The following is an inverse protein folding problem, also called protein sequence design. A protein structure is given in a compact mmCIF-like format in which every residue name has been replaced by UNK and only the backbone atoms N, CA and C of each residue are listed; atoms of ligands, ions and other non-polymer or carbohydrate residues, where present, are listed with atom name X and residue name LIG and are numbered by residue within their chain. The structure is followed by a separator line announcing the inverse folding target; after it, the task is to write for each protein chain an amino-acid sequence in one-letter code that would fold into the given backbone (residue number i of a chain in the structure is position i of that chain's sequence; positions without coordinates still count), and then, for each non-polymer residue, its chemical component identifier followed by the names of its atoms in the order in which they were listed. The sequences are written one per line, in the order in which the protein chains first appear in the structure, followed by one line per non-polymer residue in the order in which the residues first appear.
data_IF_652073022906
#
_entry.id   IF_652073022906
#
_cell.length_a   1.000
_cell.length_b   1.000
_cell.length_c   1.000
_cell.angle_alpha   90.00
_cell.angle_beta   90.00
_cell.angle_gamma   90.00
#
_symmetry.space_group_name_H-M   'P 1'
#
loop_
_entity.id
_entity.type
_entity.pdbx_description
1 polymer ?
#
# COMPACT_ATOMS: atom_id res chain seq x y z
N UNK A 1 -7.17 22.46 12.23
CA UNK A 1 -7.62 20.62 12.48
C UNK A 1 -6.85 20.80 13.79
N UNK A 2 -5.78 21.14 14.86
CA UNK A 2 -5.07 21.17 15.67
C UNK A 2 -5.49 21.79 17.01
N UNK A 3 -5.98 23.31 16.25
CA UNK A 3 -6.58 24.37 16.80
C UNK A 3 -7.57 23.89 17.60
N UNK A 4 -8.19 22.82 17.88
CA UNK A 4 -9.54 22.30 18.18
C UNK A 4 -9.12 21.62 19.58
N UNK A 5 -7.81 20.67 18.95
CA UNK A 5 -7.46 19.68 20.49
C UNK A 5 -6.68 20.44 21.34
N UNK A 6 -5.79 21.83 20.96
CA UNK A 6 -4.68 22.27 21.82
C UNK A 6 -5.31 24.20 21.60
N UNK A 7 -6.23 24.44 22.06
CA UNK A 7 -6.77 25.94 21.97
C UNK A 7 -6.36 26.19 23.65
N UNK A 8 -6.63 25.23 24.52
CA UNK A 8 -6.06 25.98 25.73
C UNK A 8 -4.14 26.12 26.07
N UNK A 9 -3.49 25.86 25.16
CA UNK A 9 -2.22 25.95 25.57
C UNK A 9 -1.33 27.33 24.75
N UNK A 10 -0.70 27.24 25.13
CA UNK A 10 0.13 29.14 25.26
C UNK A 10 1.13 28.12 23.82
N UNK A 11 0.84 29.58 23.21
CA UNK A 11 0.83 29.68 21.29
C UNK A 11 2.43 28.78 21.17
N UNK A 12 3.54 29.29 22.20
CA UNK A 12 4.71 28.33 21.66
C UNK A 12 4.85 26.98 21.47
N UNK A 13 4.29 26.41 22.60
CA UNK A 13 3.80 25.07 22.61
C UNK A 13 3.00 24.41 21.18
N UNK A 14 1.79 25.11 21.02
CA UNK A 14 1.03 25.34 19.59
C UNK A 14 1.64 25.17 18.34
N UNK A 15 3.03 25.75 18.13
CA UNK A 15 4.29 25.72 17.33
C UNK A 15 5.05 24.75 17.54
N UNK A 16 5.18 24.15 18.23
CA UNK A 16 6.01 23.05 19.02
C UNK A 16 5.49 21.85 18.53
N UNK A 17 3.79 21.94 18.54
CA UNK A 17 3.37 20.52 18.61
C UNK A 17 3.07 20.50 17.23
N UNK A 18 3.11 21.72 16.49
CA UNK A 18 3.05 21.96 14.69
C UNK A 18 3.81 21.51 14.25
N UNK A 19 5.33 21.61 14.45
CA UNK A 19 6.74 21.58 14.07
C UNK A 19 6.58 20.14 13.95
N UNK A 20 6.55 19.40 15.63
CA UNK A 20 6.63 17.81 15.33
C UNK A 20 5.16 17.13 14.58
N UNK A 21 4.19 17.83 14.20
CA UNK A 21 3.01 17.00 13.89
C UNK A 21 3.26 16.90 11.98
N UNK A 22 3.98 15.41 12.59
CA UNK A 22 4.20 14.39 10.77
C UNK A 22 2.43 13.87 10.80
N UNK A 23 2.51 13.85 9.42
CA UNK A 23 1.62 12.88 9.39
C UNK A 23 1.35 11.51 9.55
N UNK A 24 2.53 10.83 10.27
CA UNK A 24 2.39 9.35 11.35
C UNK A 24 1.81 9.49 12.87
N UNK A 25 1.92 10.68 13.08
CA UNK A 25 1.83 11.18 14.45
C UNK A 25 0.12 12.05 14.63
N UNK A 26 0.08 12.31 13.30
CA UNK A 26 -1.29 12.69 13.39
C UNK A 26 -2.27 11.50 13.36
N UNK A 27 -2.12 10.95 12.54
CA UNK A 27 -2.76 9.58 11.89
C UNK A 27 -3.00 8.93 13.43
N UNK A 28 -2.05 8.50 13.76
CA UNK A 28 -2.06 7.94 15.20
C UNK A 28 -2.78 8.69 16.71
N UNK A 29 -2.42 9.51 16.39
CA UNK A 29 -3.43 10.83 17.20
C UNK A 29 -4.58 10.57 17.30
N UNK A 30 -5.32 10.82 15.95
CA UNK A 30 -6.80 11.00 15.64
C UNK A 30 -7.35 9.47 15.72
N UNK A 31 -6.21 8.16 15.66
CA UNK A 31 -6.91 7.27 16.06
C UNK A 31 -7.24 6.71 17.37
N UNK A 32 -6.31 7.61 18.66
CA UNK A 32 -6.33 7.49 20.03
C UNK A 32 -7.34 8.48 20.31
N UNK A 33 -7.74 9.33 20.21
CA UNK A 33 -8.20 10.38 20.17
C UNK A 33 -9.44 11.33 19.13
N UNK A 34 -10.38 10.23 18.48
CA UNK A 34 -11.37 10.59 17.94
C UNK A 34 -12.17 11.99 18.12
N UNK A 35 -12.65 11.83 19.41
CA UNK A 35 -13.39 12.99 19.46
C UNK A 35 -12.35 14.08 20.05
N UNK A 36 -12.89 15.50 19.68
CA UNK A 36 -12.12 16.71 19.44
C UNK A 36 -12.11 17.64 20.76
N UNK A 37 -12.15 17.20 21.98
CA UNK A 37 -12.12 17.99 22.96
C UNK A 37 -10.64 17.42 23.78
N UNK A 38 -10.27 18.85 24.79
CA UNK A 38 -9.44 18.46 25.58
C UNK A 38 -9.43 17.12 26.38
N UNK A 39 -8.45 16.30 26.50
CA UNK A 39 -8.17 15.14 27.45
C UNK A 39 -6.99 15.33 27.80
N UNK A 40 -7.12 14.92 29.11
CA UNK A 40 -6.28 14.76 30.45
C UNK A 40 -5.12 13.36 29.16
N UNK A 41 -3.50 13.41 29.25
CA UNK A 41 -2.97 12.96 28.50
C UNK A 41 -2.45 12.98 27.05
N UNK A 42 -2.99 14.18 26.39
CA UNK A 42 -2.79 14.36 25.05
C UNK A 42 -1.62 14.84 24.87
N UNK A 43 -1.20 15.47 25.49
CA UNK A 43 0.23 15.58 25.17
C UNK A 43 0.92 14.81 25.58
N UNK A 44 1.17 13.90 26.83
CA UNK A 44 2.14 13.06 26.84
C UNK A 44 2.16 11.63 25.77
N UNK A 45 1.09 11.64 25.40
CA UNK A 45 0.71 10.78 24.14
C UNK A 45 1.55 11.45 22.44
N UNK A 46 1.29 12.35 22.71
CA UNK A 46 1.48 13.19 21.23
C UNK A 46 3.34 13.32 21.75
N UNK A 47 3.80 13.69 22.83
CA UNK A 47 5.42 13.59 22.83
C UNK A 47 6.12 12.15 22.94
N UNK A 48 5.39 11.38 23.16
CA UNK A 48 5.84 10.18 23.28
C UNK A 48 5.53 9.86 21.92
N UNK A 49 4.77 9.58 21.20
CA UNK A 49 4.65 9.54 19.94
C UNK A 49 5.81 10.47 18.88
N UNK A 50 5.62 11.84 18.92
CA UNK A 50 6.80 12.64 18.91
C UNK A 50 8.27 11.93 18.96
N UNK A 51 8.35 12.07 19.65
CA UNK A 51 10.19 11.25 20.58
C UNK A 51 10.05 10.03 19.88
N UNK A 52 9.31 8.71 19.95
CA UNK A 52 9.33 7.39 19.51
C UNK A 52 9.67 7.60 17.86
N UNK A 53 9.34 8.50 17.08
CA UNK A 53 9.15 8.82 15.31
C UNK A 53 10.77 9.48 15.22
N UNK A 54 11.17 10.02 16.33
CA UNK A 54 12.41 10.89 16.16
C UNK A 54 13.63 10.30 16.26
N UNK A 55 13.45 9.13 17.25
CA UNK A 55 14.11 8.21 17.40
C UNK A 55 13.93 6.97 15.80
N UNK A 56 12.57 6.49 15.86
CA UNK A 56 12.91 6.05 14.61
C UNK A 56 13.61 6.66 13.02
N UNK A 57 13.66 7.67 12.93
CA UNK A 57 14.29 8.60 12.04
C UNK A 57 15.89 8.59 12.41
N UNK A 58 15.98 9.20 13.64
CA UNK A 58 17.54 8.85 13.85
C UNK A 58 18.22 7.98 14.01
N UNK A 59 17.79 7.07 14.68
CA UNK A 59 18.69 5.82 14.70
C UNK A 59 19.19 5.14 12.98
N UNK A 60 18.06 5.14 12.42
CA UNK A 60 18.38 4.92 10.82
C UNK A 60 19.32 5.84 10.34
N UNK A 61 19.04 7.18 10.32
CA UNK A 61 20.18 7.61 9.66
C UNK A 61 21.78 7.77 9.96
N UNK A 62 22.25 7.78 11.68
CA UNK A 62 22.91 7.45 12.13
C UNK A 62 23.79 6.24 11.59
N UNK A 63 22.66 5.09 11.41
CA UNK A 63 23.49 3.96 10.95
C UNK A 63 23.74 4.19 9.79
N UNK A 64 23.04 4.58 9.13
CA UNK A 64 23.08 4.74 7.57
C UNK A 64 24.49 5.91 7.27
N UNK A 65 24.95 6.93 8.61
CA UNK A 65 26.10 7.96 8.01
C UNK A 65 27.22 6.90 8.64
N UNK A 66 26.87 6.04 9.91
CA UNK A 66 28.37 5.44 10.42
C UNK A 66 28.59 4.24 8.80
N UNK A 67 27.84 3.19 8.51
CA UNK A 67 28.16 2.26 7.73
C UNK A 67 28.91 3.17 6.49
N UNK A 68 28.23 4.11 5.88
CA UNK A 68 28.83 4.64 4.57
C UNK A 68 30.43 5.02 4.62
N UNK A 69 31.13 4.90 5.96
CA UNK A 69 32.83 5.07 6.03
C UNK A 69 32.74 3.28 5.06
N UNK A 70 32.23 2.59 5.66
CA UNK A 70 32.16 0.75 4.81
C UNK A 70 32.35 0.67 3.45
N UNK A 71 31.70 1.90 2.81
CA UNK A 71 31.52 2.08 1.83
C UNK A 71 32.79 2.68 0.76
N UNK A 72 33.53 2.33 -0.30
CA UNK A 72 34.86 2.61 -0.90
C UNK A 72 34.50 4.26 -1.50
N UNK A 73 35.19 5.13 -1.31
CA UNK A 73 35.04 6.48 -1.97
C UNK A 73 35.11 6.55 -3.64
N UNK A 74 35.75 5.50 -3.69
CA UNK A 74 35.22 4.86 -5.28
C UNK A 74 34.61 4.83 -6.15
N UNK A 75 33.41 4.58 -5.07
CA UNK A 75 31.94 3.79 -5.86
C UNK A 75 31.32 4.95 -5.70
N UNK A 76 31.40 6.15 -4.82
CA UNK A 76 30.64 7.49 -4.81
C UNK A 76 29.48 7.58 -4.40
N UNK A 77 28.98 8.67 -3.93
CA UNK A 77 27.65 8.94 -3.35
C UNK A 77 26.60 8.72 -4.21
N UNK A 78 26.72 8.68 -5.33
CA UNK A 78 25.71 8.12 -6.47
C UNK A 78 25.13 6.79 -6.30
N UNK A 79 26.00 5.86 -6.16
CA UNK A 79 26.00 3.92 -6.04
C UNK A 79 24.97 3.88 -4.62
N UNK A 80 25.72 4.56 -3.09
CA UNK A 80 24.77 4.41 -2.23
C UNK A 80 23.19 5.06 -2.36
N UNK A 81 23.05 6.28 -3.03
CA UNK A 81 22.01 6.64 -2.98
C UNK A 81 20.95 5.74 -4.23
N UNK A 82 21.31 4.86 -4.88
CA UNK A 82 20.78 3.55 -6.02
C UNK A 82 20.18 2.97 -4.92
N UNK A 83 21.42 2.33 -4.46
CA UNK A 83 21.17 1.03 -3.36
C UNK A 83 19.68 1.66 -2.25
N UNK A 84 20.34 2.60 -1.59
CA UNK A 84 19.03 2.99 -0.64
C UNK A 84 17.84 3.17 -1.38
N UNK A 85 17.46 4.00 -2.61
CA UNK A 85 16.37 3.20 -3.47
C UNK A 85 15.84 2.42 -3.77
N UNK A 86 17.05 1.52 -3.94
CA UNK A 86 16.63 0.17 -4.41
C UNK A 86 16.06 -0.68 -3.01
N UNK A 87 16.49 -0.35 -2.02
CA UNK A 87 16.12 -0.88 -0.65
C UNK A 87 14.70 -0.73 -0.51
N UNK A 88 14.46 0.88 -0.51
CA UNK A 88 13.16 1.11 -0.54
C UNK A 88 11.98 0.48 -1.09
N UNK A 89 12.42 0.87 -2.75
CA UNK A 89 12.09 -0.13 -4.17
C UNK A 89 11.25 -1.80 -3.48
N UNK A 90 12.57 -2.12 -3.35
CA UNK A 90 12.47 -4.04 -2.19
C UNK A 90 11.50 -3.65 -1.44
N UNK A 91 11.46 -3.50 -0.58
CA UNK A 91 10.65 -3.36 0.77
C UNK A 91 9.23 -2.82 -0.16
N UNK A 92 8.64 -2.37 -1.32
CA UNK A 92 7.68 -1.71 -1.76
C UNK A 92 6.91 -3.17 -2.67
N UNK A 93 7.63 -3.92 -3.48
CA UNK A 93 7.73 -4.93 -4.13
C UNK A 93 6.85 -5.88 -3.11
N UNK A 94 4.98 -6.21 -3.77
CA UNK A 94 4.38 -7.17 -2.61
C UNK A 94 3.70 -8.05 -3.62
N UNK A 95 3.69 -7.55 -4.59
CA UNK A 95 3.28 -8.75 -5.81
C UNK A 95 3.60 -8.46 -6.86
N UNK A 96 3.42 -10.23 -8.42
CA UNK A 96 3.52 -10.66 -9.45
C UNK A 96 3.32 -8.82 -10.22
N UNK A 97 2.68 -8.27 -10.10
CA UNK A 97 2.33 -6.99 -11.06
C UNK A 97 3.31 -6.26 -10.99
N UNK A 98 3.86 -5.50 -9.71
CA UNK A 98 4.65 -4.90 -9.30
C UNK A 98 5.87 -5.41 -10.04
N UNK A 99 6.47 -6.21 -9.62
CA UNK A 99 8.02 -7.06 -9.91
C UNK A 99 7.61 -6.96 -11.93
N UNK A 100 6.82 -7.31 -12.48
CA UNK A 100 6.62 -6.85 -13.46
C UNK A 100 6.67 -5.46 -14.12
N UNK A 101 6.01 -4.57 -13.78
CA UNK A 101 6.66 -3.18 -13.54
C UNK A 101 7.86 -2.91 -13.70
N UNK A 102 8.42 -3.17 -12.73
CA UNK A 102 9.80 -2.99 -12.24
C UNK A 102 10.69 -3.44 -13.56
N UNK A 103 10.35 -4.64 -14.04
CA UNK A 103 11.20 -5.18 -15.03
C UNK A 103 11.37 -4.33 -16.61
N UNK A 104 9.46 -4.17 -16.28
CA UNK A 104 9.61 -3.38 -17.57
C UNK A 104 10.30 -1.80 -17.73
N UNK A 105 9.92 -0.77 -16.51
CA UNK A 105 10.72 0.13 -16.26
C UNK A 105 12.31 -0.14 -16.24
N UNK A 106 13.05 -1.12 -15.76
CA UNK A 106 14.54 -1.32 -16.17
C UNK A 106 14.96 -1.55 -17.06
N UNK A 107 14.46 -2.28 -18.18
CA UNK A 107 14.32 -3.01 -19.28
C UNK A 107 14.36 -1.55 -20.38
N UNK A 108 13.47 -1.24 -20.48
CA UNK A 108 12.66 0.27 -21.21
C UNK A 108 14.11 1.45 -20.57
N UNK A 109 14.30 1.80 -19.53
CA UNK A 109 15.86 3.10 -19.06
C UNK A 109 16.77 2.29 -19.42
N UNK A 110 17.12 1.12 -19.37
CA UNK A 110 18.38 0.47 -20.61
C UNK A 110 17.93 0.69 -21.86
N UNK A 111 17.04 0.24 -22.28
CA UNK A 111 17.08 0.28 -23.84
C UNK A 111 16.99 1.42 -24.66
N UNK A 112 16.21 2.79 -23.60
CA UNK A 112 16.03 4.51 -23.87
C UNK A 112 17.74 5.15 -23.58
N UNK A 113 18.78 4.58 -22.91
CA UNK A 113 20.06 5.20 -22.30
C UNK A 113 20.36 6.16 -22.74
N UNK A 114 20.49 5.93 -24.39
CA UNK A 114 21.22 6.68 -25.44
C UNK A 114 20.73 7.90 -25.44
N UNK A 115 19.13 8.20 -24.77
CA UNK A 115 18.66 9.55 -24.94
C UNK A 115 19.31 10.53 -24.30
N UNK A 116 18.99 12.16 -24.83
CA UNK A 116 19.98 12.63 -24.11
C UNK A 116 18.87 13.72 -23.08
N UNK A 117 19.36 14.07 -21.99
CA UNK A 117 18.17 14.74 -21.05
C UNK A 117 17.51 13.91 -19.77
N UNK A 118 18.03 13.20 -19.91
CA UNK A 118 17.42 12.06 -18.71
C UNK A 118 16.02 11.36 -19.13
N UNK A 119 15.64 11.48 -20.39
CA UNK A 119 14.47 11.31 -21.00
C UNK A 119 14.36 9.64 -21.25
N UNK A 120 14.99 8.90 -20.78
CA UNK A 120 15.16 7.20 -20.36
C UNK A 120 14.34 7.20 -18.92
N UNK A 121 14.29 8.15 -17.87
CA UNK A 121 13.43 8.06 -16.94
C UNK A 121 12.14 7.92 -17.05
N UNK A 122 11.61 9.27 -18.12
CA UNK A 122 10.08 9.37 -18.43
C UNK A 122 9.61 8.24 -19.34
N UNK A 123 10.70 7.88 -20.16
CA UNK A 123 9.90 6.45 -20.83
C UNK A 123 9.75 5.09 -19.80
N UNK A 124 10.89 4.91 -18.85
CA UNK A 124 10.68 3.90 -18.60
C UNK A 124 9.18 3.90 -17.05
N UNK A 125 9.19 5.08 -17.04
CA UNK A 125 7.45 5.58 -15.96
C UNK A 125 6.85 4.94 -17.04
N UNK A 126 6.69 5.82 -18.09
CA UNK A 126 5.33 5.71 -18.94
C UNK A 126 5.24 4.02 -19.42
N UNK A 127 6.40 3.23 -19.77
CA UNK A 127 6.24 1.87 -20.39
C UNK A 127 5.64 1.14 -18.69
N UNK A 128 6.64 1.53 -17.87
CA UNK A 128 5.77 0.84 -16.43
C UNK A 128 4.42 0.82 -16.27
N UNK A 129 4.37 1.93 -16.39
CA UNK A 129 2.44 2.34 -16.17
C UNK A 129 1.85 1.98 -17.28
N UNK A 130 2.09 1.37 -18.57
CA UNK A 130 1.16 1.29 -19.57
C UNK A 130 1.50 -0.77 -19.21
N UNK A 131 2.56 -1.31 -19.09
CA UNK A 131 2.56 -2.52 -18.26
C UNK A 131 1.67 -2.58 -17.04
N UNK A 132 1.61 -1.94 -16.40
CA UNK A 132 1.12 -2.34 -14.95
C UNK A 132 -0.37 -2.14 -15.41
N UNK A 133 -1.08 -1.48 -15.64
CA UNK A 133 -2.48 -1.00 -16.52
C UNK A 133 -2.53 -2.35 -17.12
N UNK A 134 -2.26 -2.76 -18.32
CA UNK A 134 -2.50 -3.70 -19.08
C UNK A 134 -2.52 -5.18 -18.67
N UNK A 135 -1.62 -5.43 -17.45
CA UNK A 135 -1.57 -6.46 -16.72
C UNK A 135 -3.12 -6.84 -15.57
N UNK A 136 -3.03 -5.43 -14.98
CA UNK A 136 -3.98 -5.31 -13.99
C UNK A 136 -5.42 -5.73 -14.90
N UNK A 137 -5.82 -5.03 -16.25
CA UNK A 137 -6.76 -5.25 -16.97
C UNK A 137 -6.99 -6.85 -17.15
N UNK A 138 -6.12 -7.52 -17.26
CA UNK A 138 -5.94 -8.86 -17.99
C UNK A 138 -6.10 -9.63 -16.88
N UNK A 139 -5.25 -9.44 -15.73
CA UNK A 139 -6.27 -10.38 -14.28
C UNK A 139 -7.42 -10.15 -14.27
N UNK A 140 -8.28 -8.94 -13.93
CA UNK A 140 -9.40 -8.67 -14.12
C UNK A 140 -10.15 -9.36 -14.89
N UNK A 141 -9.66 -9.55 -16.16
CA UNK A 141 -10.87 -9.96 -16.94
C UNK A 141 -10.58 -12.00 -16.82
N UNK A 142 -9.21 -12.55 -16.96
CA UNK A 142 -9.51 -13.99 -16.23
C UNK A 142 -9.85 -14.44 -14.82
N UNK A 143 -10.40 -13.19 -14.06
CA UNK A 143 -11.23 -13.28 -12.98
C UNK A 143 -12.77 -13.64 -13.00
N UNK A 144 -13.16 -12.73 -13.82
CA UNK A 144 -14.26 -12.61 -14.92
C UNK A 144 -14.65 -13.83 -15.22
N UNK A 145 -13.20 -14.29 -15.98
CA UNK A 145 -13.83 -15.73 -16.42
C UNK A 145 -14.41 -16.55 -15.99
N UNK A 146 -13.55 -17.33 -14.88
CA UNK A 146 -13.22 -17.80 -14.41
C UNK A 146 -14.09 -18.02 -13.17
N UNK A 147 -15.03 -16.53 -12.65
CA UNK A 147 -16.15 -16.60 -11.77
C UNK A 147 -17.45 -17.18 -12.68
N UNK A 148 -17.33 -17.02 -13.84
CA UNK A 148 -18.65 -17.37 -14.89
C UNK A 148 -18.46 -18.66 -14.95
N UNK A 149 -17.46 -19.48 -15.65
CA UNK A 149 -17.47 -20.76 -15.50
C UNK A 149 -17.89 -21.34 -14.37
N UNK A 150 -17.50 -20.72 -13.32
CA UNK A 150 -18.06 -21.58 -11.62
C UNK A 150 -19.31 -21.16 -11.37
N UNK A 151 -19.85 -20.10 -11.87
CA UNK A 151 -21.34 -19.64 -11.75
C UNK A 151 -22.28 -21.01 -12.86
N UNK A 152 -21.97 -20.76 -14.03
CA UNK A 152 -22.04 -21.83 -15.16
C UNK A 152 -22.32 -23.18 -14.21
N UNK A 153 -21.37 -23.68 -13.88
CA UNK A 153 -21.47 -24.95 -13.30
C UNK A 153 -22.32 -25.37 -12.25
N UNK A 154 -22.46 -23.99 -11.45
CA UNK A 154 -23.70 -24.34 -10.63
C UNK A 154 -24.65 -24.37 -10.55
N UNK A 155 -25.59 -23.53 -11.95
CA UNK A 155 -26.27 -23.04 -12.45
C UNK A 155 -26.54 -24.71 -12.80
N UNK A 156 -26.28 -25.38 -13.58
CA UNK A 156 -26.20 -26.98 -14.06
C UNK A 156 -26.05 -27.73 -12.79
N UNK A 157 -25.46 -27.85 -11.92
CA UNK A 157 -25.95 -28.50 -10.81
C UNK A 157 -26.96 -28.37 -9.87
N UNK A 158 -27.59 -26.93 -9.59
CA UNK A 158 -28.77 -26.87 -9.42
C UNK A 158 -29.91 -27.40 -10.18
N UNK A 159 -29.74 -27.35 -11.43
CA UNK A 159 -30.86 -28.05 -12.32
C UNK A 159 -30.63 -29.36 -12.46
N UNK A 160 -29.69 -30.04 -12.65
CA UNK A 160 -29.51 -31.30 -12.09
C UNK A 160 -30.38 -32.08 -11.07
N UNK A 161 -29.58 -31.39 -10.01
CA UNK A 161 -30.26 -31.74 -8.36
C UNK A 161 -32.25 -31.31 -8.63
N UNK A 162 -32.54 -30.59 -9.28
CA UNK A 162 -34.24 -30.33 -9.32
C UNK A 162 -34.94 -31.03 -10.48
N UNK A 163 -34.06 -31.78 -11.26
CA UNK A 163 -34.66 -32.77 -12.57
C UNK A 163 -34.40 -33.91 -11.49
N UNK A 164 -33.83 -34.35 -10.97
CA UNK A 164 -33.56 -35.88 -10.27
C UNK A 164 -34.09 -35.94 -8.87
N UNK A 165 -34.41 -34.79 -8.54
CA UNK A 165 -35.64 -35.11 -7.65
C UNK A 165 -36.74 -35.30 -8.33
N UNK A 166 -37.08 -37.48 -8.23
CA UNK A 166 -38.59 -37.59 -9.03
C UNK A 166 -39.86 -36.98 -8.53
N UNK A 167 -40.72 -36.94 -9.13
CA UNK A 167 -42.06 -36.15 -8.99
C UNK A 167 -42.50 -37.08 -8.04
N UNK A 168 -41.88 -37.59 -7.65
CA UNK A 168 -42.99 -38.67 -6.26
C UNK A 168 -43.44 -37.80 -5.79
N UNK A 169 -44.97 -37.10 -6.41
CA UNK A 169 -46.22 -36.84 -5.97
C UNK A 169 -46.98 -37.98 -6.39
N UNK A 170 -46.38 -39.28 -5.37
CA UNK A 170 -47.52 -40.16 -5.26
C UNK A 170 -48.96 -39.21 -4.04
N UNK A 171 -49.56 -39.48 -4.83
CA UNK A 171 -50.66 -38.83 -3.57
C UNK A 171 -51.18 -38.86 -2.36
N UNK A 172 -51.02 -37.89 -1.49
CA UNK A 172 -51.63 -38.09 -0.36
C UNK A 172 -52.91 -38.44 -0.50
N UNK A 173 -52.88 -39.66 -0.03
CA UNK A 173 -53.97 -40.81 0.33
C UNK A 173 -55.00 -39.86 1.29
N UNK A 174 -55.39 -38.90 0.83
CA UNK A 174 -56.97 -38.47 1.23
C UNK A 174 -58.15 -39.80 0.73
N UNK A 175 -58.53 -40.34 1.41
CA UNK A 175 -59.05 -41.29 1.94
C UNK A 175 -59.75 -40.99 3.02
N UNK A 176 -60.75 -39.98 2.95
CA UNK A 176 -61.67 -39.86 4.15
C UNK A 176 -62.80 -41.41 4.68
N UNK A 177 -63.77 -41.25 5.18
CA UNK A 177 -63.67 -40.68 6.60
C UNK A 177 -63.65 -41.43 7.84
#
# INVERSE_FOLDING_TARGET
MWRSYFHELPRKQRLLLGYFSGDVIFVGFMKRFPEMKPQPGQIAYFSGAAATNWMMWQIPSIAGMLLANAIPLSWGLGFAGVLALLGILLSMVNDRFTLLAIAVAGTAAVATYALPLKMNILVAVMAAVAAGLMAETADRQWKRLKLRETADAKLQEQQQAQQSTPADNDHPEERRP
#
